data_IF_384583897851
#
_entry.id   IF_384583897851
#
_cell.length_a   1.000
_cell.length_b   1.000
_cell.length_c   1.000
_cell.angle_alpha   90.00
_cell.angle_beta   90.00
_cell.angle_gamma   90.00
#
_symmetry.space_group_name_H-M   'P 1'
#
loop_
_entity.id
_entity.type
_entity.pdbx_description
1 polymer ?
#
# COMPACT_ATOMS: atom_id res chain seq x y z
N UNK A 1 -10.39 -4.09 11.61
CA UNK A 1 -10.20 -5.53 12.29
C UNK A 1 -8.90 -5.52 13.24
N UNK A 2 -8.63 -6.08 13.90
CA UNK A 2 -8.21 -6.01 15.37
C UNK A 2 -6.58 -5.58 14.78
N UNK A 3 -5.85 -4.65 15.45
CA UNK A 3 -4.54 -4.31 15.05
C UNK A 3 -3.65 -5.51 16.33
N UNK A 4 -2.22 -5.72 15.58
CA UNK A 4 -1.28 -5.84 16.30
C UNK A 4 -1.64 -6.20 17.72
N UNK A 5 -1.30 -5.07 17.91
CA UNK A 5 -0.78 -4.03 19.44
C UNK A 5 -2.32 -5.05 20.56
N UNK A 6 -3.33 -4.84 19.94
CA UNK A 6 -5.03 -5.32 20.37
C UNK A 6 -4.60 -6.81 20.50
N UNK A 7 -4.06 -7.46 19.28
CA UNK A 7 -4.19 -9.35 19.53
C UNK A 7 -3.20 -9.23 20.87
N UNK A 8 -1.59 -8.86 20.80
CA UNK A 8 -1.02 -9.21 22.11
C UNK A 8 -1.44 -8.55 23.14
N UNK A 9 -1.97 -7.60 23.38
CA UNK A 9 -2.96 -7.38 24.93
C UNK A 9 -3.73 -8.01 25.17
N UNK A 10 -4.97 -8.54 24.28
CA UNK A 10 -6.01 -9.21 24.77
C UNK A 10 -5.65 -10.90 24.86
N UNK A 11 -4.13 -11.75 24.14
CA UNK A 11 -3.92 -12.52 24.64
C UNK A 11 -2.61 -12.83 25.22
N UNK A 12 -2.01 -11.95 26.67
CA UNK A 12 -0.83 -11.21 26.73
C UNK A 12 0.36 -11.92 25.76
N UNK A 13 0.55 -11.49 24.90
CA UNK A 13 1.98 -12.36 24.29
C UNK A 13 2.72 -10.79 23.36
N UNK A 14 4.02 -10.82 23.39
CA UNK A 14 4.59 -10.33 22.98
C UNK A 14 4.16 -9.97 21.92
N UNK A 15 4.60 -8.30 21.25
CA UNK A 15 4.09 -8.07 20.05
C UNK A 15 5.19 -8.67 18.65
N UNK A 16 6.18 -8.63 19.01
CA UNK A 16 7.12 -9.77 18.36
C UNK A 16 7.20 -10.76 17.96
N UNK A 17 6.59 -12.05 19.22
CA UNK A 17 6.05 -12.94 18.48
C UNK A 17 4.61 -13.28 17.80
N UNK A 18 3.77 -12.00 17.79
CA UNK A 18 2.78 -11.81 17.08
C UNK A 18 2.93 -11.80 15.34
N UNK A 19 4.04 -10.46 15.66
CA UNK A 19 4.86 -10.30 14.06
C UNK A 19 5.22 -11.80 13.73
N UNK A 20 6.39 -12.29 14.27
CA UNK A 20 6.32 -13.83 13.63
C UNK A 20 5.58 -14.15 13.29
N UNK A 21 4.39 -14.31 13.96
CA UNK A 21 3.46 -15.61 13.67
C UNK A 21 2.64 -15.09 12.02
N UNK A 22 1.98 -13.79 12.11
CA UNK A 22 1.64 -13.33 11.14
C UNK A 22 2.65 -13.16 9.69
N UNK A 23 4.01 -13.02 9.79
CA UNK A 23 5.22 -13.35 8.66
C UNK A 23 5.19 -14.53 8.45
N UNK A 24 4.62 -16.31 9.40
CA UNK A 24 4.48 -17.31 9.37
C UNK A 24 3.51 -17.88 8.12
N UNK A 25 2.27 -16.97 9.08
CA UNK A 25 0.98 -17.24 8.16
C UNK A 25 0.66 -16.68 7.11
N UNK A 26 1.29 -15.27 6.81
CA UNK A 26 1.07 -14.75 5.37
C UNK A 26 2.33 -14.47 4.43
N UNK A 27 3.34 -14.53 4.83
CA UNK A 27 4.82 -14.69 4.35
C UNK A 27 5.05 -13.26 4.28
N UNK A 28 4.76 -12.36 4.95
CA UNK A 28 5.19 -10.85 5.15
C UNK A 28 4.93 -10.18 6.25
N UNK A 29 5.83 -9.41 6.99
CA UNK A 29 5.60 -8.78 8.15
C UNK A 29 4.30 -8.07 7.93
N UNK A 30 3.75 -7.64 9.43
CA UNK A 30 2.48 -6.40 9.58
C UNK A 30 2.88 -5.20 8.48
N UNK A 31 3.91 -4.45 8.76
CA UNK A 31 4.56 -3.74 7.62
C UNK A 31 4.76 -3.67 6.47
N UNK A 32 4.92 -5.36 5.98
CA UNK A 32 5.26 -4.56 4.78
C UNK A 32 4.19 -5.19 4.07
N UNK A 33 2.89 -5.78 4.80
CA UNK A 33 1.46 -6.48 3.89
C UNK A 33 0.87 -4.91 4.00
N UNK A 34 0.90 -3.64 5.08
CA UNK A 34 0.11 -2.71 5.31
C UNK A 34 0.89 -1.79 4.31
N UNK A 35 1.96 -2.07 3.57
CA UNK A 35 2.78 -1.32 2.11
C UNK A 35 1.99 -2.10 1.19
N UNK A 36 1.74 -3.15 0.98
CA UNK A 36 1.37 -3.65 -0.28
C UNK A 36 -0.12 -3.36 -0.14
N UNK A 37 -0.92 -2.98 0.71
CA UNK A 37 -2.13 -2.43 0.75
C UNK A 37 -2.69 -1.56 0.51
N UNK A 38 -1.68 -0.29 0.93
CA UNK A 38 -1.34 1.41 0.60
C UNK A 38 -1.34 1.56 -1.06
N UNK A 39 -0.55 0.26 -1.54
CA UNK A 39 -0.10 0.12 -2.85
C UNK A 39 -0.59 -0.16 -3.87
N UNK A 40 -1.72 -0.33 -3.34
CA UNK A 40 -2.70 -1.54 -4.33
C UNK A 40 -3.72 -0.21 -4.28
N UNK A 41 -4.03 0.67 -3.46
CA UNK A 41 -5.27 1.72 -2.68
C UNK A 41 -4.69 2.78 -4.19
N UNK A 42 -3.70 3.22 -3.94
CA UNK A 42 -3.02 3.94 -4.53
C UNK A 42 -3.32 3.71 -6.45
N UNK A 43 -2.66 2.36 -6.43
CA UNK A 43 -2.82 2.04 -7.83
C UNK A 43 -4.41 1.51 -8.53
N UNK A 44 -5.45 1.64 -7.48
CA UNK A 44 -6.97 2.06 -7.93
C UNK A 44 -7.18 3.51 -7.97
N UNK A 45 -6.78 4.12 -7.16
CA UNK A 45 -6.76 5.58 -7.46
C UNK A 45 -6.04 6.48 -8.58
N UNK A 46 -4.98 5.78 -9.20
CA UNK A 46 -4.41 6.42 -10.08
C UNK A 46 -5.00 5.91 -11.78
N UNK A 47 -5.48 4.69 -11.01
CA UNK A 47 -6.07 4.57 -12.59
C UNK A 47 -7.71 4.80 -12.80
N UNK A 48 -8.52 5.05 -11.98
CA UNK A 48 -10.10 4.85 -11.67
C UNK A 48 -10.10 6.63 -10.66
N UNK A 49 -9.23 7.15 -11.17
CA UNK A 49 -9.70 9.01 -10.25
C UNK A 49 -8.94 9.70 -11.07
N UNK A 50 -8.98 11.18 -11.15
CA UNK A 50 -8.33 12.07 -11.70
C UNK A 50 -7.68 12.99 -10.58
N UNK A 51 -7.53 12.47 -9.69
CA UNK A 51 -6.85 12.43 -8.16
C UNK A 51 -5.55 13.11 -8.91
N UNK A 52 -4.71 14.12 -8.13
CA UNK A 52 -3.14 14.59 -8.27
C UNK A 52 -2.73 13.32 -7.48
N UNK A 53 -1.64 12.86 -8.05
CA UNK A 53 -0.34 11.97 -7.50
C UNK A 53 -0.23 12.60 -6.33
N UNK A 54 -0.17 13.83 -5.93
CA UNK A 54 0.24 14.16 -4.45
C UNK A 54 -0.92 13.72 -2.98
N UNK A 55 -2.46 13.79 -3.77
CA UNK A 55 -3.41 13.94 -3.46
C UNK A 55 -4.26 12.50 -3.16
N UNK A 56 -3.15 11.42 -3.84
CA UNK A 56 -3.29 9.89 -4.06
C UNK A 56 -2.46 9.58 -3.04
N UNK A 57 -1.02 9.82 -2.74
CA UNK A 57 -0.26 9.80 -1.73
C UNK A 57 -1.10 10.05 -0.17
N UNK A 58 -1.31 11.46 -0.07
CA UNK A 58 -1.74 11.59 1.14
C UNK A 58 -2.92 10.56 1.31
N UNK A 59 -3.97 10.65 0.52
CA UNK A 59 -5.39 9.67 0.96
C UNK A 59 -4.60 8.04 1.24
N UNK A 60 -3.56 7.51 0.92
CA UNK A 60 -3.38 6.07 1.07
C UNK A 60 -2.06 6.43 2.31
N UNK A 61 -2.26 7.54 3.05
CA UNK A 61 -1.50 7.51 4.12
C UNK A 61 0.18 7.41 4.20
N UNK A 62 0.20 8.46 3.18
CA UNK A 62 2.04 9.23 2.45
C UNK A 62 1.73 10.64 3.14
N UNK A 63 2.72 11.18 4.03
CA UNK A 63 2.92 12.55 4.42
C UNK A 63 4.31 12.92 3.48
N UNK A 64 4.61 12.34 3.35
CA UNK A 64 6.12 12.67 2.46
C UNK A 64 5.99 12.15 0.86
N UNK A 65 5.82 13.37 0.26
CA UNK A 65 5.37 12.84 -1.63
C UNK A 65 6.92 11.94 -2.07
N UNK A 66 7.83 12.16 -1.85
CA UNK A 66 9.00 11.46 -2.37
C UNK A 66 9.41 10.14 -2.37
N UNK A 67 8.63 10.21 -0.61
CA UNK A 67 8.86 8.64 0.35
C UNK A 67 7.75 8.07 -0.61
N UNK A 68 6.75 8.41 -0.84
CA UNK A 68 5.57 7.82 -1.70
C UNK A 68 6.03 7.29 -3.28
N UNK A 69 6.58 7.88 -3.96
CA UNK A 69 7.06 7.99 -5.14
C UNK A 69 8.05 6.64 -5.22
N UNK A 70 8.98 6.51 -4.34
CA UNK A 70 10.21 5.95 -4.40
C UNK A 70 9.16 4.26 -3.63
N UNK A 71 8.74 4.02 -2.74
CA UNK A 71 8.19 3.42 -2.51
C UNK A 71 7.07 2.36 -4.03
N UNK A 72 6.33 3.46 -4.32
CA UNK A 72 5.18 3.40 -5.63
C UNK A 72 5.98 2.72 -6.32
N UNK A 73 7.28 3.36 -6.79
CA UNK A 73 8.34 2.68 -8.02
C UNK A 73 8.62 1.13 -7.50
N UNK A 74 9.16 1.09 -6.14
CA UNK A 74 9.93 -0.37 -5.87
C UNK A 74 8.63 -1.02 -5.84
N UNK A 75 7.44 -0.69 -5.49
CA UNK A 75 6.89 -2.04 -5.63
C UNK A 75 6.20 -2.57 -7.34
N UNK A 76 6.04 -1.42 -7.74
CA UNK A 76 5.41 -1.65 -9.27
C UNK A 76 6.53 -1.57 -10.42
N UNK A 77 7.47 -1.48 -9.91
CA UNK A 77 8.57 -0.76 -11.30
C UNK A 77 8.12 0.49 -11.98
N UNK A 78 7.23 1.35 -11.59
CA UNK A 78 6.55 2.62 -12.02
C UNK A 78 6.50 3.38 -11.42
N UNK A 79 7.12 4.27 -11.52
CA UNK A 79 6.40 6.07 -11.13
C UNK A 79 4.89 6.54 -11.50
N UNK A 80 4.58 6.95 -10.26
CA UNK A 80 3.04 7.10 -10.06
C UNK A 80 2.39 7.49 -11.22
N UNK A 81 2.91 8.73 -11.78
CA UNK A 81 2.83 9.11 -13.45
C UNK A 81 3.06 8.42 -14.00
N UNK A 82 3.66 7.24 -14.47
CA UNK A 82 3.70 6.55 -15.79
C UNK A 82 2.87 5.25 -15.51
N UNK A 83 2.78 5.10 -13.97
CA UNK A 83 1.52 4.21 -13.65
C UNK A 83 0.08 4.22 -14.72
N UNK A 84 -0.11 5.76 -13.93
CA UNK A 84 -1.32 6.26 -14.74
C UNK A 84 -1.35 6.19 -16.11
N UNK A 85 -0.27 6.58 -16.17
CA UNK A 85 -0.40 7.18 -17.78
C UNK A 85 -0.62 5.56 -18.95
N UNK A 86 0.14 4.69 -18.07
CA UNK A 86 -0.05 3.23 -19.17
C UNK A 86 -1.12 2.74 -18.79
N UNK A 87 -1.59 2.40 -17.61
CA UNK A 87 -3.12 1.31 -17.10
C UNK A 87 -3.91 2.71 -17.44
N UNK A 88 -4.65 3.78 -17.46
CA UNK A 88 -5.24 4.20 -17.95
C UNK A 88 -5.49 4.21 -19.39
N UNK A 89 -4.75 4.33 -20.25
CA UNK A 89 -4.50 4.15 -21.65
C UNK A 89 -5.28 2.77 -21.92
N UNK A 90 -4.85 1.82 -21.19
CA UNK A 90 -5.30 0.59 -21.67
C UNK A 90 -6.65 0.52 -21.60
N UNK A 91 -6.82 0.94 -20.22
CA UNK A 91 -8.59 0.87 -19.95
C UNK A 91 -9.44 1.77 -20.87
N UNK A 92 -8.70 3.20 -21.42
CA UNK A 92 -9.70 3.86 -22.22
C UNK A 92 -9.92 3.08 -23.22
N UNK A 93 -8.77 2.21 -24.08
CA UNK A 93 -9.03 1.73 -25.15
C UNK A 93 -9.93 0.15 -25.39
N UNK A 94 -10.22 -0.06 -24.07
CA UNK A 94 -11.25 -1.12 -23.90
C UNK A 94 -12.55 -0.85 -24.05
N UNK A 95 -12.98 0.43 -23.67
CA UNK A 95 -14.34 0.69 -23.92
C UNK A 95 -14.89 1.62 -24.93
#
# INVERSE_FOLDING_TARGET
>A
GISRREIAEKLNLNPDYVNRLFKSETGMTVKEYAIKKRMKQAEHLLKHSDLAVSAVAAEVGYDNFSHFIRMFRKETGYTPKQYRKKFREINVEKT
#
